data_IF_697341203560
#
_entry.id   IF_697341203560
#
_cell.length_a   1.000
_cell.length_b   1.000
_cell.length_c   1.000
_cell.angle_alpha   90.00
_cell.angle_beta   90.00
_cell.angle_gamma   90.00
#
_symmetry.space_group_name_H-M   'P 1'
#
loop_
_entity.id
_entity.type
_entity.pdbx_description
1 polymer ?
#
# COMPACT_ATOMS: atom_id res chain seq x y z
N UNK A 1 12.31 -18.96 -3.16
CA UNK A 1 11.07 -19.52 -1.78
C UNK A 1 10.61 -18.04 -1.67
N UNK A 2 9.13 -17.86 -1.92
CA UNK A 2 8.52 -16.33 -1.27
C UNK A 2 9.26 -15.59 0.01
N UNK A 3 9.26 -14.56 0.64
CA UNK A 3 9.33 -14.41 1.84
C UNK A 3 9.08 -13.28 1.91
N UNK A 4 8.51 -12.85 3.83
CA UNK A 4 8.42 -11.53 3.95
C UNK A 4 9.03 -11.35 5.10
N UNK A 5 9.78 -10.34 4.88
CA UNK A 5 10.53 -9.69 5.64
C UNK A 5 10.20 -8.21 6.20
N UNK A 6 10.44 -8.37 7.48
CA UNK A 6 9.92 -7.21 8.19
C UNK A 6 10.86 -6.88 9.51
N UNK A 7 10.54 -5.26 9.69
CA UNK A 7 11.25 -5.29 11.51
C UNK A 7 10.17 -5.03 12.30
N UNK A 8 8.68 -5.04 11.74
CA UNK A 8 8.05 -4.72 12.44
C UNK A 8 7.40 -6.35 13.08
N UNK A 9 6.41 -5.95 14.28
CA UNK A 9 6.30 -7.06 15.73
C UNK A 9 4.99 -7.77 14.40
N UNK A 10 5.56 -9.14 14.12
CA UNK A 10 4.60 -10.11 13.48
C UNK A 10 3.88 -11.17 14.11
N UNK A 11 2.79 -11.04 14.61
CA UNK A 11 1.63 -11.60 15.58
C UNK A 11 0.77 -12.48 15.02
N UNK A 12 0.64 -12.88 13.28
CA UNK A 12 0.01 -13.52 12.48
C UNK A 12 -0.45 -15.27 12.66
N UNK A 13 1.05 -15.47 13.68
CA UNK A 13 1.11 -16.76 13.78
C UNK A 13 0.34 -17.34 15.11
N UNK A 14 -0.03 -16.86 15.96
CA UNK A 14 -0.99 -16.64 16.88
C UNK A 14 -2.60 -17.22 16.73
N UNK A 15 -3.02 -18.01 17.26
CA UNK A 15 -4.56 -18.50 17.42
C UNK A 15 -5.21 -17.00 17.75
N UNK A 16 -6.50 -16.87 17.33
CA UNK A 16 -7.76 -15.93 17.19
C UNK A 16 -8.13 -16.01 18.56
N UNK A 17 -7.79 -15.04 19.39
CA UNK A 17 -8.48 -14.96 20.86
C UNK A 17 -6.54 -15.43 22.31
N UNK A 18 -5.10 -15.16 21.78
CA UNK A 18 -3.87 -15.44 22.39
C UNK A 18 -4.16 -14.11 22.88
N UNK A 19 -3.28 -13.76 23.92
CA UNK A 19 -3.26 -12.10 24.23
C UNK A 19 -1.77 -11.67 23.58
N UNK A 20 -1.12 -12.19 22.93
CA UNK A 20 -0.04 -12.15 22.28
C UNK A 20 -0.12 -12.10 20.80
N UNK A 21 -1.87 -12.25 20.23
CA UNK A 21 -2.31 -11.83 19.24
C UNK A 21 -2.38 -10.18 19.59
N UNK A 22 -2.57 -9.80 20.11
CA UNK A 22 -3.03 -8.11 20.41
C UNK A 22 -2.34 -7.01 19.59
N UNK A 23 -2.74 -7.01 18.47
CA UNK A 23 -2.43 -5.93 17.97
C UNK A 23 -3.09 -4.83 17.29
N UNK A 24 -2.88 -3.70 18.07
CA UNK A 24 -3.97 -2.54 18.01
C UNK A 24 -4.17 -1.97 16.50
N UNK A 25 -3.31 -2.12 16.30
CA UNK A 25 -2.72 -1.30 14.50
C UNK A 25 -3.42 -1.83 13.29
N UNK A 26 -4.77 -0.84 13.35
CA UNK A 26 -5.55 -0.92 12.14
C UNK A 26 -5.25 -0.24 10.70
N UNK A 27 -4.98 -0.89 9.74
CA UNK A 27 -5.54 -0.37 8.37
C UNK A 27 -6.29 1.07 8.52
N UNK A 28 -5.82 2.22 7.83
CA UNK A 28 -6.64 3.61 7.35
C UNK A 28 -6.68 3.90 6.61
N UNK A 29 -5.47 3.58 5.38
CA UNK A 29 -5.30 4.05 4.34
C UNK A 29 -4.36 3.52 3.78
N UNK A 30 -3.66 3.19 2.27
CA UNK A 30 -2.60 3.37 1.35
C UNK A 30 -2.36 4.76 0.25
N UNK A 31 -1.15 4.89 0.45
CA UNK A 31 -1.07 5.88 -0.07
C UNK A 31 0.29 5.54 -1.50
N UNK A 32 0.30 5.85 -2.52
CA UNK A 32 0.80 5.84 -3.78
C UNK A 32 1.75 6.98 -4.24
N UNK A 33 3.06 6.95 -3.77
CA UNK A 33 3.63 7.68 -4.49
C UNK A 33 4.53 7.73 -5.93
N UNK A 34 4.67 8.97 -6.83
CA UNK A 34 5.31 8.09 -7.68
C UNK A 34 6.46 9.29 -7.97
N UNK A 35 7.77 8.61 -8.60
CA UNK A 35 8.63 9.19 -8.61
C UNK A 35 8.93 9.29 -9.66
N UNK A 36 9.92 10.57 -10.43
CA UNK A 36 9.75 11.35 -11.67
C UNK A 36 10.40 10.29 -12.56
N UNK A 37 9.44 10.23 -13.92
CA UNK A 37 10.07 9.25 -15.07
C UNK A 37 11.23 9.83 -15.35
N UNK A 38 11.98 8.32 -15.48
CA UNK A 38 13.30 8.68 -15.54
C UNK A 38 13.56 8.52 -17.28
N UNK A 39 14.63 9.02 -17.18
CA UNK A 39 14.88 9.05 -18.99
C UNK A 39 14.75 7.86 -19.80
N UNK A 40 15.09 6.93 -19.75
CA UNK A 40 14.29 5.66 -20.32
C UNK A 40 13.18 5.14 -20.16
N UNK A 41 12.83 5.48 -18.69
CA UNK A 41 11.59 4.79 -18.40
C UNK A 41 9.91 4.95 -19.07
N UNK A 42 9.46 3.73 -19.36
CA UNK A 42 8.09 4.24 -19.99
C UNK A 42 7.06 4.68 -19.13
N UNK A 43 7.25 4.03 -17.74
CA UNK A 43 5.91 4.51 -16.65
C UNK A 43 7.21 4.96 -15.60
N UNK A 44 6.45 5.51 -14.57
CA UNK A 44 7.14 5.79 -13.12
C UNK A 44 6.89 4.89 -12.03
N UNK A 45 7.91 4.99 -11.36
CA UNK A 45 8.59 3.83 -10.43
C UNK A 45 7.90 4.42 -8.84
N UNK A 46 6.95 3.54 -8.79
CA UNK A 46 5.83 3.81 -8.15
C UNK A 46 5.81 3.11 -6.47
N UNK A 47 5.99 3.98 -5.03
CA UNK A 47 5.84 3.47 -3.98
C UNK A 47 4.82 3.22 -2.75
N UNK A 48 4.82 2.32 -2.64
CA UNK A 48 3.57 2.33 -1.64
C UNK A 48 3.87 2.33 0.34
N UNK A 49 2.62 2.99 0.87
CA UNK A 49 3.08 3.24 1.87
C UNK A 49 1.45 3.17 2.45
N UNK A 50 1.36 2.24 3.80
CA UNK A 50 0.40 1.70 4.53
C UNK A 50 0.19 2.85 5.18
N UNK A 51 -0.68 3.56 6.20
CA UNK A 51 -1.09 4.09 6.95
C UNK A 51 -1.34 3.04 8.06
N UNK A 52 -1.46 3.06 9.79
CA UNK A 52 -2.06 2.44 10.77
C UNK A 52 -2.59 3.23 11.77
N UNK A 53 -3.66 2.93 12.42
CA UNK A 53 -3.61 3.40 13.87
C UNK A 53 -3.78 2.63 14.65
N UNK A 54 -3.35 2.95 15.82
CA UNK A 54 -3.71 2.27 16.94
C UNK A 54 -4.93 2.24 17.84
N UNK A 55 -5.28 1.11 17.90
CA UNK A 55 -7.39 1.43 18.40
C UNK A 55 -7.30 1.56 19.71
N UNK A 56 -6.40 1.98 20.65
CA UNK A 56 -6.23 1.62 22.07
C UNK A 56 -6.17 3.00 22.52
N UNK A 57 -5.29 3.66 21.98
CA UNK A 57 -4.04 4.83 22.09
C UNK A 57 -4.34 5.66 21.05
N UNK A 58 -4.77 5.43 19.63
CA UNK A 58 -4.48 6.77 18.48
C UNK A 58 -3.65 6.89 17.84
N UNK A 59 -2.51 6.60 18.55
CA UNK A 59 -1.34 6.47 17.48
C UNK A 59 -1.36 6.43 16.09
N UNK A 60 0.02 7.00 15.48
CA UNK A 60 -0.04 6.38 13.91
C UNK A 60 1.06 5.77 13.90
N UNK A 61 1.40 5.21 13.11
CA UNK A 61 2.18 4.49 12.31
C UNK A 61 2.46 4.55 10.87
N UNK A 62 3.43 4.43 10.15
CA UNK A 62 3.21 3.72 8.51
C UNK A 62 4.39 3.05 8.15
N UNK A 63 3.62 2.25 7.10
CA UNK A 63 4.15 1.08 6.88
C UNK A 63 5.34 0.83 5.50
N UNK A 64 5.87 0.39 5.18
CA UNK A 64 7.12 1.01 3.67
C UNK A 64 6.68 -0.42 3.53
N UNK A 65 5.99 -0.99 2.34
CA UNK A 65 5.54 -2.04 1.39
C UNK A 65 6.12 -2.24 0.34
N UNK A 66 7.64 -3.10 0.01
CA UNK A 66 8.09 -3.32 -1.62
C UNK A 66 8.61 -4.64 -1.76
N UNK A 67 8.11 -4.92 -3.23
CA UNK A 67 8.78 -6.53 -3.46
C UNK A 67 10.14 -6.46 -3.44
N UNK A 68 10.46 -7.38 -2.87
CA UNK A 68 12.00 -7.79 -3.07
C UNK A 68 12.60 -8.29 -4.48
N UNK A 69 13.29 -8.27 -5.59
CA UNK A 69 13.50 -8.63 -6.52
C UNK A 69 14.92 -9.30 -6.55
N UNK A 70 15.08 -10.68 -7.26
CA UNK A 70 16.23 -11.49 -7.87
C UNK A 70 17.50 -10.55 -8.82
N UNK A 71 18.31 -10.05 -8.52
CA UNK A 71 19.26 -9.27 -9.40
C UNK A 71 19.61 -10.48 -10.47
N UNK A 72 19.29 -11.31 -11.05
CA UNK A 72 19.78 -11.67 -11.86
C UNK A 72 18.81 -11.70 -13.10
N UNK A 73 17.09 -12.32 -12.58
CA UNK A 73 16.31 -12.43 -13.33
C UNK A 73 14.91 -11.63 -13.11
N UNK A 74 14.55 -10.42 -12.18
CA UNK A 74 13.83 -9.86 -12.37
C UNK A 74 12.83 -10.24 -11.87
N UNK A 75 12.45 -11.62 -10.94
CA UNK A 75 11.46 -12.08 -9.73
C UNK A 75 12.02 -11.57 -8.72
N UNK A 76 10.41 -11.25 -8.33
CA UNK A 76 9.98 -10.96 -6.74
C UNK A 76 10.23 -12.33 -6.17
N UNK A 77 11.39 -12.28 -5.05
CA UNK A 77 11.50 -13.25 -4.53
C UNK A 77 11.02 -13.01 -2.85
N UNK A 78 10.04 -12.26 -2.60
CA UNK A 78 9.84 -11.51 -1.20
C UNK A 78 9.17 -10.25 -1.60
N UNK A 79 8.78 -9.61 0.03
CA UNK A 79 8.18 -8.54 0.29
C UNK A 79 8.67 -7.62 1.84
N UNK A 80 9.46 -6.79 1.66
CA UNK A 80 9.69 -5.91 2.85
C UNK A 80 8.56 -5.30 3.18
N UNK A 81 8.50 -5.48 4.69
CA UNK A 81 7.51 -4.21 5.12
C UNK A 81 8.17 -3.74 6.96
N UNK A 82 8.74 -2.26 6.03
CA UNK A 82 9.34 -1.63 7.40
C UNK A 82 8.50 -0.62 7.51
N UNK A 83 9.18 -0.20 8.88
CA UNK A 83 8.60 1.44 9.67
C UNK A 83 9.03 2.11 8.64
N UNK A 84 8.43 3.21 8.47
CA UNK A 84 8.49 4.56 8.16
C UNK A 84 7.85 6.10 8.82
N UNK A 85 8.19 7.35 8.51
CA UNK A 85 8.01 7.98 9.17
C UNK A 85 7.00 9.07 8.26
N UNK A 86 6.37 8.08 7.35
CA UNK A 86 5.35 8.37 6.68
C UNK A 86 5.26 10.07 5.93
N UNK A 87 6.56 10.65 5.67
CA UNK A 87 6.70 11.51 4.71
C UNK A 87 6.95 10.97 3.36
N UNK A 88 6.15 11.77 2.29
CA UNK A 88 6.08 11.49 1.09
C UNK A 88 8.31 11.42 0.75
N UNK A 89 8.61 10.01 0.02
CA UNK A 89 10.10 10.21 -0.14
C UNK A 89 10.13 11.56 -1.01
N UNK A 90 11.71 12.05 -1.22
CA UNK A 90 12.20 12.92 -2.19
C UNK A 90 12.06 12.41 -3.27
N UNK A 91 11.53 14.07 -3.92
CA UNK A 91 11.46 14.19 -5.83
C UNK A 91 10.06 13.16 -5.79
N UNK A 92 9.13 13.16 -4.92
CA UNK A 92 7.58 13.07 -5.83
C UNK A 92 7.15 13.62 -6.33
N UNK A 93 6.38 12.95 -7.78
CA UNK A 93 5.82 13.73 -8.53
C UNK A 93 4.36 14.34 -8.65
N UNK A 94 3.87 12.51 -7.92
CA UNK A 94 1.68 12.41 -7.94
C UNK A 94 2.09 11.74 -6.48
N UNK A 95 0.77 11.87 -6.07
CA UNK A 95 0.56 10.62 -4.66
C UNK A 95 -1.41 10.40 -5.30
N UNK A 96 -1.32 9.32 -5.08
CA UNK A 96 -2.36 9.13 -4.98
C UNK A 96 -3.26 7.95 -3.78
N UNK A 97 -4.06 8.47 -2.79
CA UNK A 97 -4.73 7.63 -1.61
C UNK A 97 -6.15 6.75 -1.93
N UNK A 98 -5.85 5.66 -1.22
CA UNK A 98 -7.01 5.30 -1.19
C UNK A 98 -7.31 4.50 0.24
N UNK A 99 -8.26 4.96 0.64
CA UNK A 99 -8.98 4.95 2.28
C UNK A 99 -9.39 3.34 2.40
N UNK A 100 -9.49 3.02 3.56
CA UNK A 100 -10.18 1.83 4.34
C UNK A 100 -11.91 2.24 3.65
N UNK A 101 -12.81 0.94 3.84
CA UNK A 101 -13.63 0.50 3.40
C UNK A 101 -14.33 0.58 5.05
N UNK A 102 -15.20 1.31 5.69
CA UNK A 102 -15.31 1.04 6.82
C UNK A 102 -16.87 0.22 6.94
N UNK A 103 -16.24 -1.11 7.49
CA UNK A 103 -17.56 -2.69 7.12
C UNK A 103 -18.42 -1.90 8.29
N UNK A 104 -20.08 -1.61 8.37
CA UNK A 104 -20.57 -2.07 9.33
C UNK A 104 -21.08 -3.73 9.93
N UNK A 105 -20.81 -4.65 10.18
CA UNK A 105 -21.57 -5.54 10.90
C UNK A 105 -22.16 -5.49 12.15
N UNK A 106 -23.60 -6.17 11.87
CA UNK A 106 -24.55 -5.83 12.75
C UNK A 106 -24.70 -7.89 13.27
N UNK A 107 -23.79 -8.08 14.61
CA UNK A 107 -24.40 -9.23 15.39
C UNK A 107 -25.61 -9.51 15.79
N UNK A 108 -26.07 -10.74 15.51
CA UNK A 108 -27.53 -10.82 15.68
C UNK A 108 -27.72 -10.44 17.44
N UNK A 109 -28.35 -9.60 17.74
CA UNK A 109 -28.45 -9.27 18.43
C UNK A 109 -28.31 -7.68 19.75
N UNK A 110 -27.22 -7.17 18.26
CA UNK A 110 -26.53 -5.71 18.72
C UNK A 110 -27.41 -4.40 17.83
N UNK A 111 -28.03 -3.52 18.54
CA UNK A 111 -28.51 -2.43 18.01
C UNK A 111 -28.25 -1.87 17.04
N UNK A 112 -26.50 -1.51 17.63
CA UNK A 112 -25.81 -0.70 16.41
C UNK A 112 -24.76 -1.14 15.50
N UNK A 113 -24.24 -1.11 14.53
CA UNK A 113 -23.47 -1.51 13.80
C UNK A 113 -22.42 -1.47 14.02
N UNK A 114 -21.16 -2.39 14.09
CA UNK A 114 -20.13 -2.32 14.89
C UNK A 114 -18.95 -1.95 13.68
N UNK A 115 -17.96 -1.26 13.29
CA UNK A 115 -17.06 -1.06 12.09
C UNK A 115 -15.88 -2.78 12.50
N UNK A 116 -15.47 -3.07 11.41
CA UNK A 116 -14.82 -4.21 11.04
C UNK A 116 -13.73 -3.55 10.81
N UNK A 117 -12.90 -3.97 11.87
CA UNK A 117 -11.49 -3.53 11.40
C UNK A 117 -10.35 -4.11 10.43
N UNK A 118 -9.53 -4.06 9.87
CA UNK A 118 -8.52 -4.50 9.25
C UNK A 118 -7.12 -4.79 9.95
N UNK A 119 -6.67 -5.53 10.65
CA UNK A 119 -5.96 -5.42 11.75
C UNK A 119 -4.46 -5.76 10.92
N UNK A 120 -3.18 -4.93 11.31
CA UNK A 120 -2.01 -5.37 10.69
C UNK A 120 -1.86 -7.03 10.90
N UNK A 121 -2.21 -7.69 12.03
CA UNK A 121 -2.14 -9.33 12.01
C UNK A 121 -2.59 -9.76 10.77
N UNK A 122 -3.45 -9.45 10.03
CA UNK A 122 -4.12 -9.99 9.06
C UNK A 122 -3.44 -9.78 7.79
N UNK A 123 -3.17 -8.29 7.74
CA UNK A 123 -1.87 -7.83 6.99
C UNK A 123 -0.95 -8.74 6.10
N UNK A 124 -0.23 -9.09 8.00
CA UNK A 124 0.97 -9.81 7.83
C UNK A 124 0.42 -11.59 7.53
N UNK A 125 -0.83 -12.03 7.88
CA UNK A 125 -1.25 -13.52 7.60
C UNK A 125 -1.30 -13.44 6.01
N UNK A 126 -2.27 -12.83 5.52
CA UNK A 126 -2.32 -12.65 3.75
C UNK A 126 -1.40 -12.72 3.59
N UNK A 127 0.09 -11.58 3.71
CA UNK A 127 1.43 -11.75 2.53
C UNK A 127 2.30 -13.13 3.01
N UNK A 128 1.75 -13.52 3.76
CA UNK A 128 2.43 -15.07 3.89
C UNK A 128 1.81 -16.02 3.77
N UNK A 129 0.39 -15.86 3.45
CA UNK A 129 -0.34 -16.64 2.86
C UNK A 129 0.11 -17.51 1.46
N UNK A 130 0.08 -18.66 0.97
CA UNK A 130 0.84 -19.15 0.01
C UNK A 130 -0.94 -19.02 -1.27
N UNK A 131 -1.73 -18.55 -0.66
CA UNK A 131 -3.04 -18.66 -1.87
C UNK A 131 -2.58 -17.16 -2.29
N UNK A 132 -3.05 -16.33 -1.90
CA UNK A 132 -2.46 -14.93 -1.80
C UNK A 132 -1.35 -14.61 -2.82
N UNK A 133 -0.32 -14.94 -1.79
CA UNK A 133 1.15 -15.00 -3.14
C UNK A 133 0.90 -15.47 -4.49
N UNK A 134 0.40 -16.75 -4.81
CA UNK A 134 0.16 -17.01 -6.45
C UNK A 134 -1.35 -16.07 -6.51
N UNK A 135 -1.86 -15.46 -6.03
CA UNK A 135 -2.30 -13.80 -6.70
C UNK A 135 -1.40 -12.86 -6.83
N UNK A 136 -0.57 -12.68 -6.32
CA UNK A 136 -0.08 -11.66 -5.97
C UNK A 136 1.02 -11.47 -7.33
N UNK A 137 1.96 -12.37 -7.16
CA UNK A 137 3.10 -12.76 -8.57
C UNK A 137 2.96 -12.84 -9.84
N UNK A 138 1.68 -13.34 -10.21
CA UNK A 138 1.38 -13.40 -12.25
C UNK A 138 1.88 -12.17 -12.47
N UNK A 139 2.57 -12.20 -13.63
CA UNK A 139 3.02 -11.06 -14.22
C UNK A 139 3.64 -9.99 -13.93
N UNK A 140 4.83 -10.45 -12.69
CA UNK A 140 5.67 -9.60 -11.93
C UNK A 140 7.21 -9.39 -12.06
N UNK A 141 7.55 -10.52 -12.81
CA UNK A 141 8.75 -10.67 -13.67
C UNK A 141 9.44 -9.44 -14.00
N UNK A 142 10.43 -8.81 -13.46
CA UNK A 142 10.72 -7.47 -14.24
C UNK A 142 9.46 -6.15 -14.54
N UNK A 143 8.88 -6.49 -13.47
CA UNK A 143 7.76 -5.92 -13.35
C UNK A 143 7.07 -5.33 -11.93
N UNK A 144 8.30 -5.04 -11.16
CA UNK A 144 7.31 -4.32 -9.47
C UNK A 144 6.19 -4.25 -9.46
N UNK A 145 5.92 -3.11 -10.32
CA UNK A 145 4.67 -2.46 -10.23
C UNK A 145 3.43 -3.10 -10.68
N UNK A 146 3.53 -4.12 -11.53
CA UNK A 146 1.99 -5.03 -11.61
C UNK A 146 2.02 -5.88 -10.05
N UNK A 147 2.87 -6.04 -9.29
CA UNK A 147 2.77 -6.56 -7.61
C UNK A 147 1.76 -5.68 -6.76
N UNK A 148 2.23 -4.12 -7.24
CA UNK A 148 1.30 -3.33 -6.44
C UNK A 148 -0.21 -3.40 -6.90
N UNK A 149 -0.31 -3.57 -8.04
CA UNK A 149 -1.39 -3.73 -8.89
C UNK A 149 -2.31 -4.81 -8.61
N UNK A 150 -2.12 -6.21 -8.40
CA UNK A 150 -2.52 -7.47 -7.65
C UNK A 150 -2.68 -7.15 -6.40
N UNK A 151 -1.90 -6.56 -5.64
CA UNK A 151 -2.06 -6.40 -4.08
C UNK A 151 -3.07 -5.38 -4.01
N UNK A 152 -3.93 -4.29 -4.65
CA UNK A 152 -4.43 -3.64 -4.54
C UNK A 152 -5.94 -4.17 -5.22
N UNK A 153 -5.89 -5.30 -6.08
CA UNK A 153 -6.68 -6.05 -6.51
C UNK A 153 -7.18 -7.12 -5.34
N UNK A 154 -6.31 -7.62 -4.84
CA UNK A 154 -6.51 -8.50 -3.60
C UNK A 154 -7.26 -7.68 -2.14
N UNK A 155 -6.50 -6.56 -1.66
CA UNK A 155 -7.53 -5.61 -0.60
C UNK A 155 -8.72 -5.46 -1.20
N UNK A 156 -9.34 -4.92 -2.41
CA UNK A 156 -10.66 -4.70 -3.20
C UNK A 156 -11.20 -5.73 -2.87
N UNK A 157 -10.76 -6.89 -3.50
CA UNK A 157 -11.50 -8.28 -2.89
C UNK A 157 -11.91 -8.62 -1.35
N UNK A 158 -11.05 -8.55 -0.79
CA UNK A 158 -10.87 -8.91 0.88
C UNK A 158 -12.13 -7.86 1.43
N UNK A 159 -12.25 -6.78 0.50
CA UNK A 159 -13.75 -5.64 0.97
C UNK A 159 -12.77 -4.32 1.60
N UNK A 160 -11.27 -4.52 1.89
CA UNK A 160 -10.86 -3.44 3.11
C UNK A 160 -10.88 -2.35 2.31
N UNK A 161 -10.99 -2.09 0.90
CA UNK A 161 -10.90 -1.00 0.10
C UNK A 161 -11.66 -0.54 -1.06
N UNK A 162 -12.13 0.28 -1.48
CA UNK A 162 -13.98 0.18 -2.58
C UNK A 162 -13.01 0.42 -3.84
N UNK A 163 -14.16 -0.75 -4.94
CA UNK A 163 -13.82 -1.21 -5.73
C UNK A 163 -13.67 0.16 -7.28
N UNK A 164 -14.38 1.03 -6.49
CA UNK A 164 -13.82 3.06 -7.05
C UNK A 164 -12.68 3.07 -7.06
N UNK A 165 -11.88 3.01 -6.27
CA UNK A 165 -10.60 3.53 -6.09
C UNK A 165 -9.97 2.40 -7.05
N UNK A 166 -10.19 0.84 -7.36
CA UNK A 166 -9.32 0.52 -7.86
C UNK A 166 -9.10 0.49 -9.46
N UNK A 167 -10.56 1.40 -9.90
CA UNK A 167 -10.41 2.30 -11.63
C UNK A 167 -10.02 3.07 -11.46
N UNK A 168 -9.85 3.98 -10.82
CA UNK A 168 -9.03 4.83 -10.47
C UNK A 168 -7.83 4.90 -10.40
N UNK A 169 -7.20 4.28 -9.70
CA UNK A 169 -5.65 4.16 -9.50
C UNK A 169 -5.07 3.13 -10.61
N UNK A 170 -5.64 2.35 -11.76
CA UNK A 170 -5.41 2.01 -13.11
C UNK A 170 -5.15 3.22 -13.41
N UNK A 171 -6.17 4.06 -13.71
CA UNK A 171 -6.13 5.45 -14.94
C UNK A 171 -4.65 6.37 -14.53
N UNK A 172 -4.82 6.67 -12.84
CA UNK A 172 -3.53 7.30 -12.18
C UNK A 172 -1.97 6.81 -12.60
N UNK A 173 -2.34 5.21 -12.21
CA UNK A 173 -0.82 4.72 -12.52
C UNK A 173 -0.36 4.72 -14.10
N UNK A 174 -1.43 4.79 -14.82
CA UNK A 174 -1.09 4.47 -16.36
C UNK A 174 -0.56 6.15 -16.45
N UNK A 175 -1.45 6.79 -16.04
CA UNK A 175 -0.51 8.14 -16.67
C UNK A 175 1.01 8.54 -16.42
N UNK A 176 2.18 9.22 -17.64
CA UNK A 176 3.42 9.76 -16.95
C UNK A 176 3.38 10.86 -16.39
N UNK A 177 3.86 10.93 -15.46
CA UNK A 177 4.43 12.18 -14.27
C UNK A 177 5.73 12.38 -14.64
N UNK A 178 5.51 13.57 -15.01
CA UNK A 178 7.10 14.00 -15.08
C UNK A 178 7.45 15.43 -14.70
N UNK A 179 8.63 15.12 -14.05
CA UNK A 179 8.96 16.55 -13.40
C UNK A 179 9.07 17.52 -14.05
N UNK A 180 8.11 18.57 -14.23
CA UNK A 180 8.20 19.84 -14.70
C UNK A 180 8.82 20.74 -13.22
N UNK A 181 10.18 21.08 -13.52
CA UNK A 181 10.58 22.19 -13.17
C UNK A 181 9.68 23.34 -13.21
N UNK A 182 8.85 24.21 -12.62
CA UNK A 182 8.38 24.91 -13.11
C UNK A 182 9.46 26.67 -12.37
N UNK A 183 10.49 26.57 -13.14
CA UNK A 183 10.70 27.87 -13.55
C UNK A 183 9.96 28.88 -14.76
N UNK A 184 8.77 28.89 -13.95
CA UNK A 184 8.32 29.65 -15.00
C UNK A 184 9.04 31.31 -14.58
N UNK A 185 9.99 31.48 -15.13
CA UNK A 185 10.31 33.17 -15.27
C UNK A 185 9.13 33.94 -15.36
N UNK A 186 9.05 34.53 -14.00
CA UNK A 186 8.64 36.12 -13.98
C UNK A 186 9.25 36.66 -15.03
N UNK A 187 9.07 36.56 -16.59
CA UNK A 187 9.36 37.60 -17.36
C UNK A 187 8.26 38.34 -17.37
N UNK A 188 8.52 39.63 -16.45
CA UNK A 188 7.94 40.58 -16.37
C UNK A 188 7.65 41.13 -17.37
N UNK A 189 6.75 41.59 -18.26
CA UNK A 189 6.38 42.69 -19.03
C UNK A 189 4.90 43.40 -18.28
N UNK A 190 5.11 44.56 -17.65
CA UNK A 190 4.21 45.27 -17.36
C UNK A 190 3.27 46.21 -18.58
N UNK A 191 1.71 46.02 -17.90
CA UNK A 191 1.37 47.23 -19.13
C UNK A 191 1.36 48.65 -19.30
N UNK A 192 1.69 49.13 -20.38
CA UNK A 192 1.61 50.27 -19.96
C UNK A 192 0.91 50.34 -21.27
#
# INVERSE_FOLDING_TARGET
>A
MFSVFTSVPDTSFYPAGADERIDHWTFRHVTFYALPLQSHGQLNIWLMVIAQSNVTNGAWRYLWLDPVTDDHDGRITGIRVELTDGAPPSGVVAEFKVEESVFETQDKGETHPRPVHYFHYELMAHLRDGFTQAMLLPHTTGNEFQFYLNYMYFLVRAGVINEADEIRLHDVLRTQWVYYNTTLTQSGQVWQ
#
